data_IF_454789954198
#
_entry.id   IF_454789954198
#
_cell.length_a   1.000
_cell.length_b   1.000
_cell.length_c   1.000
_cell.angle_alpha   90.00
_cell.angle_beta   90.00
_cell.angle_gamma   90.00
#
_symmetry.space_group_name_H-M   'P 1'
#
loop_
_entity.id
_entity.type
_entity.pdbx_description
1 polymer ?
#
# COMPACT_ATOMS: atom_id res chain seq x y z
N UNK A 1 -44.99 -4.35 1.56
CA UNK A 1 -44.62 -6.01 0.19
C UNK A 1 -46.39 -6.28 1.63
N UNK A 2 -46.56 -6.69 2.80
CA UNK A 2 -47.11 -7.22 3.31
C UNK A 2 -48.70 -6.92 3.21
N UNK A 3 -48.64 -5.64 3.47
CA UNK A 3 -50.05 -5.27 2.76
C UNK A 3 -50.31 -5.23 1.44
N UNK A 4 -49.52 -5.66 0.23
CA UNK A 4 -49.74 -5.53 -1.22
C UNK A 4 -50.24 -7.34 -1.25
N UNK A 5 -49.72 -8.36 -0.45
CA UNK A 5 -49.77 -9.49 -0.39
C UNK A 5 -51.24 -9.71 0.17
N UNK A 6 -51.84 -9.13 1.36
CA UNK A 6 -53.19 -8.89 1.82
C UNK A 6 -54.35 -8.57 0.27
N UNK A 7 -53.90 -7.29 0.33
CA UNK A 7 -54.76 -6.77 -0.87
C UNK A 7 -54.83 -7.21 -2.27
N UNK A 8 -54.11 -8.03 -2.87
CA UNK A 8 -54.00 -8.66 -3.74
C UNK A 8 -54.46 -10.04 -4.02
N UNK A 9 -54.55 -10.63 -2.54
CA UNK A 9 -54.89 -11.77 -1.86
C UNK A 9 -53.41 -12.75 -2.89
N UNK A 10 -52.30 -12.65 -3.01
CA UNK A 10 -51.47 -13.40 -3.51
C UNK A 10 -51.30 -15.09 -2.96
N UNK A 11 -51.79 -15.35 -2.08
CA UNK A 11 -51.61 -16.63 -1.63
C UNK A 11 -53.03 -17.28 -2.33
N UNK A 12 -53.26 -16.87 -3.13
CA UNK A 12 -54.77 -17.96 -3.74
C UNK A 12 -53.61 -18.07 -5.49
N UNK A 13 -53.79 -19.47 -5.57
CA UNK A 13 -52.87 -20.36 -6.00
C UNK A 13 -52.85 -20.13 -7.61
N UNK A 14 -53.83 -19.10 -8.56
CA UNK A 14 -53.74 -18.66 -9.53
C UNK A 14 -52.49 -17.46 -9.18
N UNK A 15 -52.15 -16.62 -8.57
CA UNK A 15 -50.89 -15.53 -7.81
C UNK A 15 -49.67 -16.76 -7.31
N UNK A 16 -50.09 -17.13 -7.26
CA UNK A 16 -48.55 -18.04 -6.88
C UNK A 16 -47.64 -17.48 -7.64
N UNK A 17 -47.14 -17.30 -9.10
CA UNK A 17 -46.35 -17.27 -9.85
C UNK A 17 -45.83 -15.29 -9.54
N UNK A 18 -46.80 -14.55 -9.22
CA UNK A 18 -46.69 -13.54 -8.52
C UNK A 18 -46.35 -13.08 -7.38
N UNK A 19 -46.69 -13.63 -7.07
CA UNK A 19 -46.10 -14.36 -5.37
C UNK A 19 -44.36 -14.51 -5.19
N UNK A 20 -44.06 -16.15 -6.08
CA UNK A 20 -42.41 -15.93 -5.87
C UNK A 20 -42.08 -14.99 -6.19
N UNK A 21 -42.34 -14.22 -7.44
CA UNK A 21 -41.36 -13.13 -7.88
C UNK A 21 -41.30 -12.72 -7.08
N UNK A 22 -42.19 -11.70 -6.49
CA UNK A 22 -41.84 -11.01 -5.53
C UNK A 22 -40.82 -11.17 -4.10
N UNK A 23 -41.20 -12.64 -3.58
CA UNK A 23 -40.74 -13.40 -2.77
C UNK A 23 -38.75 -13.46 -3.23
N UNK A 24 -38.75 -13.80 -4.54
CA UNK A 24 -37.20 -13.52 -4.97
C UNK A 24 -36.46 -12.70 -5.03
N UNK A 25 -37.09 -11.53 -5.08
CA UNK A 25 -36.61 -10.11 -4.89
C UNK A 25 -36.14 -9.95 -3.38
N UNK A 26 -36.84 -10.65 -2.38
CA UNK A 26 -36.24 -10.39 -1.00
C UNK A 26 -34.92 -11.41 -0.76
N UNK A 27 -35.11 -12.40 -1.33
CA UNK A 27 -34.49 -13.38 -1.53
C UNK A 27 -32.71 -12.76 -1.38
N UNK A 28 -33.29 -12.48 -3.07
CA UNK A 28 -32.05 -11.50 -4.03
C UNK A 28 -31.35 -10.14 -2.77
N UNK A 29 -32.55 -9.61 -1.99
CA UNK A 29 -31.82 -8.62 -0.92
C UNK A 29 -31.17 -8.98 0.02
N UNK A 30 -31.68 -10.40 0.79
CA UNK A 30 -31.63 -10.96 1.94
C UNK A 30 -29.79 -11.27 1.44
N UNK A 31 -29.68 -12.03 0.35
CA UNK A 31 -28.71 -12.89 -0.08
C UNK A 31 -27.51 -11.59 -0.21
N UNK A 32 -27.94 -10.26 -0.86
CA UNK A 32 -27.32 -8.98 -1.42
C UNK A 32 -26.50 -8.68 0.29
N UNK A 33 -27.62 -8.50 1.21
CA UNK A 33 -27.28 -8.22 2.29
C UNK A 33 -26.27 -8.90 3.16
N UNK A 34 -26.48 -10.22 3.06
CA UNK A 34 -25.52 -11.41 3.71
C UNK A 34 -23.90 -11.01 2.98
N UNK A 35 -23.76 -11.17 1.65
CA UNK A 35 -22.83 -11.12 1.04
C UNK A 35 -21.83 -9.41 1.23
N UNK A 36 -22.89 -8.82 1.53
CA UNK A 36 -22.48 -7.46 1.94
C UNK A 36 -21.78 -7.23 3.57
N UNK A 37 -22.33 -7.63 4.38
CA UNK A 37 -21.94 -7.82 5.78
C UNK A 37 -21.51 -8.88 6.43
N UNK A 38 -21.48 -9.55 6.62
CA UNK A 38 -21.57 -11.49 7.02
C UNK A 38 -20.54 -11.91 6.37
N UNK A 39 -20.46 -11.91 4.98
CA UNK A 39 -19.38 -12.90 4.17
C UNK A 39 -18.00 -12.17 4.37
N UNK A 40 -17.09 -13.58 4.56
CA UNK A 40 -15.87 -13.04 4.26
C UNK A 40 -15.25 -13.39 2.97
N UNK A 41 -14.68 -12.84 2.58
CA UNK A 41 -14.17 -12.34 1.25
C UNK A 41 -12.58 -12.18 1.24
N UNK A 42 -11.58 -12.80 0.77
CA UNK A 42 -10.45 -12.27 0.44
C UNK A 42 -10.05 -13.28 -0.97
N UNK A 43 -8.25 -12.43 -0.73
CA UNK A 43 -7.87 -12.79 -2.15
C UNK A 43 -6.49 -13.46 -1.79
N UNK A 44 -6.26 -14.52 -2.26
CA UNK A 44 -4.87 -15.31 -1.81
C UNK A 44 -3.89 -15.65 -3.07
N UNK A 45 -3.19 -14.84 -2.93
CA UNK A 45 -1.83 -14.53 -4.56
C UNK A 45 -1.23 -16.12 -4.11
N UNK A 46 -0.80 -16.66 -5.34
CA UNK A 46 -0.45 -17.73 -5.48
C UNK A 46 0.25 -17.83 -6.61
N UNK A 47 1.69 -17.62 -6.76
CA UNK A 47 2.90 -18.06 -7.77
C UNK A 47 2.52 -19.43 -8.44
N UNK A 48 2.66 -19.62 -9.94
CA UNK A 48 2.71 -21.23 -9.65
C UNK A 48 3.62 -21.98 -9.63
N UNK A 49 3.36 -22.94 -8.87
CA UNK A 49 4.02 -24.18 -8.32
C UNK A 49 4.45 -23.86 -7.30
N UNK A 50 4.02 -22.78 -6.35
CA UNK A 50 4.04 -22.25 -5.11
C UNK A 50 2.80 -22.82 -4.25
N UNK A 51 2.86 -22.81 -2.59
CA UNK A 51 2.23 -23.50 -1.82
C UNK A 51 1.85 -22.01 -1.02
N UNK A 52 0.75 -21.48 -0.54
CA UNK A 52 0.29 -20.35 0.33
C UNK A 52 -0.85 -20.82 1.25
N UNK A 53 -1.17 -20.30 2.93
CA UNK A 53 -2.50 -20.64 3.29
C UNK A 53 -2.70 -19.30 3.63
N UNK A 54 -1.91 -18.36 3.26
CA UNK A 54 -2.56 -17.32 4.11
C UNK A 54 -3.45 -16.01 2.92
N UNK A 55 -4.41 -15.43 2.92
CA UNK A 55 -4.99 -14.54 2.03
C UNK A 55 -5.26 -13.34 3.11
N UNK A 56 -5.47 -12.50 1.75
CA UNK A 56 -5.84 -10.80 2.47
C UNK A 56 -7.47 -10.33 2.03
N UNK A 57 -7.43 -10.11 3.04
CA UNK A 57 -9.06 -9.61 3.35
C UNK A 57 -9.64 -8.54 2.25
N UNK A 58 -10.82 -8.59 1.42
CA UNK A 58 -11.35 -7.60 0.84
C UNK A 58 -11.45 -6.62 1.44
N UNK A 59 -11.34 -6.11 2.86
CA UNK A 59 -11.85 -5.01 3.57
C UNK A 59 -10.76 -4.21 3.88
N UNK A 60 -10.28 -3.16 3.69
CA UNK A 60 -9.24 -2.38 4.22
C UNK A 60 -9.64 -2.17 5.91
N UNK A 61 -8.43 -2.72 6.97
CA UNK A 61 -8.26 -2.38 8.49
C UNK A 61 -7.31 -1.42 8.86
N UNK A 62 -7.55 -0.63 9.79
CA UNK A 62 -6.94 -0.24 10.69
C UNK A 62 -6.35 -1.23 11.92
N UNK A 63 -5.44 -1.66 12.13
CA UNK A 63 -4.53 -2.02 12.81
C UNK A 63 -3.88 -1.26 14.10
N UNK A 64 -4.25 -0.92 14.97
CA UNK A 64 -3.25 0.09 16.34
C UNK A 64 -2.68 -1.48 17.40
N UNK A 65 -1.47 -1.62 17.52
CA UNK A 65 -1.01 -2.04 18.05
C UNK A 65 -0.18 -1.07 19.07
N UNK A 66 -0.77 -1.16 20.56
CA UNK A 66 -0.04 -0.55 21.59
C UNK A 66 0.67 -0.91 22.80
N UNK A 67 2.13 -1.15 22.56
CA UNK A 67 3.19 -1.30 23.36
C UNK A 67 3.18 -0.55 24.53
N UNK A 68 3.41 -0.74 25.78
CA UNK A 68 3.60 -0.13 27.30
C UNK A 68 3.83 -1.05 28.38
N UNK A 69 4.31 -0.59 29.27
CA UNK A 69 4.23 -1.50 31.09
C UNK A 69 2.99 -1.00 31.16
N UNK A 70 2.67 -2.30 31.81
CA UNK A 70 1.23 -2.66 32.61
C UNK A 70 1.40 -3.34 33.71
N UNK A 71 2.20 -2.69 34.91
CA UNK A 71 1.98 -2.99 36.20
C UNK A 71 3.35 -4.02 36.48
N UNK A 72 4.77 -2.99 35.81
CA UNK A 72 5.94 -3.47 35.45
C UNK A 72 6.15 -4.37 34.32
N UNK A 73 5.27 -4.82 33.72
CA UNK A 73 5.60 -5.79 32.58
C UNK A 73 5.47 -5.75 31.67
N UNK A 74 6.32 -5.81 30.29
CA UNK A 74 5.89 -5.32 28.92
C UNK A 74 4.59 -5.29 28.48
N UNK A 75 3.50 -5.26 27.78
CA UNK A 75 2.24 -5.94 27.70
C UNK A 75 2.24 -5.16 26.24
N UNK A 76 1.55 -5.68 24.85
CA UNK A 76 0.75 -5.05 23.90
C UNK A 76 -0.75 -5.35 23.83
N UNK A 77 -1.37 -4.20 23.30
CA UNK A 77 -2.67 -4.02 23.09
C UNK A 77 -3.06 -3.96 21.66
N UNK A 78 -3.95 -5.12 21.27
CA UNK A 78 -3.93 -4.81 19.58
C UNK A 78 -5.46 -4.50 19.54
N UNK A 79 -5.81 -3.55 18.38
CA UNK A 79 -7.50 -3.24 18.22
C UNK A 79 -7.17 -3.06 16.67
N UNK A 80 -8.20 -3.98 16.18
CA UNK A 80 -8.38 -4.10 14.60
C UNK A 80 -9.51 -3.32 14.40
N UNK A 81 -9.44 -2.51 13.66
CA UNK A 81 -11.17 -1.83 12.92
C UNK A 81 -11.18 -1.91 11.51
N UNK A 82 -12.18 -2.28 10.85
CA UNK A 82 -12.35 -2.68 9.25
C UNK A 82 -13.14 -1.33 9.16
N UNK A 83 -12.32 -0.55 8.14
CA UNK A 83 -12.72 0.60 7.44
C UNK A 83 -13.25 0.39 6.36
N UNK A 84 -14.71 1.43 5.44
CA UNK A 84 -15.50 1.60 4.61
C UNK A 84 -14.78 2.99 4.08
N UNK A 85 -13.76 3.59 3.85
CA UNK A 85 -13.29 4.63 3.37
C UNK A 85 -13.72 4.63 1.92
N UNK A 86 -14.00 6.21 1.49
CA UNK A 86 -14.37 6.11 0.20
C UNK A 86 -13.85 7.91 -0.33
N UNK A 87 -13.69 8.01 -1.31
CA UNK A 87 -12.90 9.79 -1.64
C UNK A 87 -14.23 10.79 -1.85
N UNK A 88 -15.35 10.15 -1.83
CA UNK A 88 -16.36 10.48 -1.97
C UNK A 88 -17.48 10.55 -0.68
N UNK A 89 -17.27 9.82 -0.32
CA UNK A 89 -18.04 9.99 1.16
C UNK A 89 -17.39 10.64 2.57
N UNK A 90 -18.24 11.22 3.85
CA UNK A 90 -17.53 11.53 4.42
C UNK A 90 -17.11 10.72 5.88
N UNK A 91 -15.83 10.47 5.16
CA UNK A 91 -15.07 9.59 6.52
C UNK A 91 -15.14 10.13 7.64
N UNK A 92 -15.23 9.53 8.64
CA UNK A 92 -15.21 10.12 10.32
C UNK A 92 -15.24 8.69 11.07
N UNK A 93 -14.18 8.47 11.86
CA UNK A 93 -13.87 8.05 12.85
C UNK A 93 -12.43 8.31 14.11
N UNK A 94 -13.01 8.28 15.57
CA UNK A 94 -11.94 8.38 16.33
C UNK A 94 -12.38 6.69 17.17
N UNK A 95 -11.25 6.48 17.43
CA UNK A 95 -11.09 4.84 18.23
C UNK A 95 -10.30 5.37 19.60
N UNK A 96 -10.99 5.56 20.56
CA UNK A 96 -10.74 5.86 22.09
C UNK A 96 -10.41 4.63 22.60
N UNK A 97 -9.28 4.33 23.34
CA UNK A 97 -8.91 3.59 24.48
C UNK A 97 -8.35 3.54 25.43
N UNK A 98 -7.26 2.92 26.14
CA UNK A 98 -6.71 3.23 27.10
C UNK A 98 -5.62 1.71 27.42
N UNK A 99 -4.59 2.38 28.34
CA UNK A 99 -3.53 1.20 28.18
C UNK A 99 -3.00 1.54 29.67
N UNK A 100 -3.28 0.58 30.61
CA UNK A 100 -2.80 0.64 31.98
C UNK A 100 -3.67 2.51 32.84
N UNK A 101 -4.37 2.46 32.69
CA UNK A 101 -5.58 3.57 32.83
C UNK A 101 -4.84 5.21 31.70
N UNK A 102 -3.77 5.28 30.93
CA UNK A 102 -3.87 6.33 30.23
C UNK A 102 -4.80 5.97 28.64
N UNK A 103 -5.26 7.31 28.48
CA UNK A 103 -6.09 7.20 27.91
C UNK A 103 -5.60 7.55 26.74
N UNK A 104 -5.71 6.86 25.09
CA UNK A 104 -5.09 7.51 24.10
C UNK A 104 -6.80 7.54 22.90
N UNK A 105 -5.93 8.00 21.94
CA UNK A 105 -7.51 8.01 20.89
C UNK A 105 -6.60 8.10 19.90
N UNK A 106 -7.23 7.60 18.58
CA UNK A 106 -6.69 7.24 17.13
C UNK A 106 -7.79 8.14 16.27
N UNK A 107 -7.67 9.50 16.00
CA UNK A 107 -9.06 9.85 14.88
C UNK A 107 -8.59 10.17 13.52
N UNK A 108 -9.25 9.99 13.13
CA UNK A 108 -9.77 10.26 11.18
C UNK A 108 -9.19 11.89 10.94
N UNK A 109 -7.93 11.99 9.66
CA UNK A 109 -7.81 13.45 9.30
C UNK A 109 -8.24 13.28 7.91
N UNK A 110 -7.55 12.46 7.12
CA UNK A 110 -7.74 12.53 6.09
C UNK A 110 -8.00 11.29 4.83
N UNK A 111 -8.12 10.47 3.28
CA UNK A 111 -7.99 9.76 2.80
C UNK A 111 -7.59 10.04 1.57
N UNK A 112 -6.85 9.53 1.26
CA UNK A 112 -6.29 9.88 -0.19
C UNK A 112 -6.05 8.95 -1.26
N UNK A 113 -7.10 8.26 -2.02
CA UNK A 113 -6.86 7.19 -3.05
C UNK A 113 -5.78 7.38 -4.29
N UNK A 114 -5.01 6.55 -4.11
CA UNK A 114 -4.64 6.49 -5.24
C UNK A 114 -3.36 7.55 -5.28
N UNK A 115 -2.21 7.57 -4.01
CA UNK A 115 -1.64 8.50 -3.61
C UNK A 115 -0.26 8.64 -3.51
N UNK A 116 0.08 9.86 -4.94
CA UNK A 116 1.69 9.82 -4.59
C UNK A 116 2.59 10.90 -4.10
N UNK A 117 3.60 10.34 -3.14
CA UNK A 117 4.21 11.71 -2.39
C UNK A 117 4.60 13.02 -3.49
N UNK A 118 4.40 13.93 -3.00
CA UNK A 118 4.80 15.07 -3.55
C UNK A 118 5.69 15.90 -2.23
N UNK A 119 6.56 17.14 -2.74
CA UNK A 119 7.02 17.84 -1.72
C UNK A 119 6.39 19.09 -1.94
N UNK A 120 5.49 19.95 -0.82
CA UNK A 120 5.04 20.70 -0.83
C UNK A 120 5.54 21.70 -0.34
N UNK A 121 6.56 23.22 -1.50
CA UNK A 121 7.36 24.12 -1.41
C UNK A 121 7.02 24.74 0.22
N UNK A 122 7.93 25.15 1.18
CA UNK A 122 7.24 25.10 2.59
C UNK A 122 9.01 25.57 2.89
N UNK A 123 9.50 27.15 3.00
CA UNK A 123 11.26 27.88 3.15
C UNK A 123 11.23 27.27 4.74
N UNK A 124 10.60 26.91 4.80
CA UNK A 124 10.71 26.07 6.80
C UNK A 124 10.85 24.26 6.85
N UNK A 125 10.54 24.22 5.55
CA UNK A 125 10.73 22.64 5.25
C UNK A 125 12.18 22.37 5.45
N UNK A 126 11.93 20.66 4.87
CA UNK A 126 13.49 20.31 4.89
C UNK A 126 13.55 20.28 3.55
N UNK A 127 15.39 19.83 3.08
CA UNK A 127 15.55 19.86 1.80
C UNK A 127 15.60 18.44 1.31
N UNK A 128 14.80 18.02 0.10
CA UNK A 128 14.88 16.86 -0.53
C UNK A 128 15.16 17.51 -2.21
N UNK A 129 15.60 15.83 -2.47
CA UNK A 129 16.68 15.68 -3.85
C UNK A 129 15.18 14.58 -4.53
N UNK A 130 14.58 14.93 -5.58
CA UNK A 130 14.05 13.90 -6.10
C UNK A 130 14.80 13.09 -7.15
N UNK A 131 14.61 12.05 -6.85
CA UNK A 131 14.83 10.83 -7.48
C UNK A 131 13.94 10.19 -8.72
N UNK A 132 14.33 9.51 -10.32
CA UNK A 132 13.12 9.36 -10.68
C UNK A 132 14.06 7.48 -11.14
N UNK A 133 13.40 6.40 -10.96
CA UNK A 133 13.82 5.25 -11.52
C UNK A 133 13.17 4.69 -12.34
N UNK A 134 13.79 3.23 -13.19
CA UNK A 134 12.66 2.54 -13.91
C UNK A 134 12.90 1.83 -13.28
N UNK A 135 11.93 0.77 -12.95
CA UNK A 135 12.22 -0.93 -12.68
C UNK A 135 11.15 -1.72 -13.04
N UNK A 136 11.32 -2.85 -13.50
CA UNK A 136 10.12 -3.50 -14.50
C UNK A 136 9.50 -2.81 -15.21
N UNK A 137 9.99 -1.62 -15.95
CA UNK A 137 8.85 -1.26 -17.03
C UNK A 137 8.17 -0.03 -16.18
N UNK A 138 7.95 0.17 -15.00
CA UNK A 138 7.74 1.18 -14.47
C UNK A 138 8.66 2.27 -13.68
N UNK A 139 7.80 3.12 -13.78
CA UNK A 139 9.02 4.93 -12.92
C UNK A 139 8.55 4.36 -11.90
N UNK A 140 9.37 4.77 -11.08
CA UNK A 140 9.02 4.84 -9.85
C UNK A 140 9.61 6.46 -9.28
N UNK A 141 9.42 7.65 -8.74
CA UNK A 141 9.69 8.90 -8.07
C UNK A 141 10.18 8.70 -6.35
N UNK A 142 11.17 9.29 -5.73
CA UNK A 142 11.70 8.71 -4.62
C UNK A 142 12.20 10.49 -4.16
N UNK A 143 12.05 10.52 -3.16
CA UNK A 143 12.45 11.61 -2.87
C UNK A 143 13.50 11.58 -1.20
N UNK A 144 15.12 12.22 -1.34
CA UNK A 144 15.72 12.07 -0.80
C UNK A 144 15.66 13.46 0.49
N UNK A 145 15.75 13.02 1.61
CA UNK A 145 15.58 13.65 2.30
C UNK A 145 17.52 14.52 2.76
N UNK A 146 17.79 15.37 2.80
CA UNK A 146 19.29 16.37 3.37
C UNK A 146 19.44 15.52 4.61
N UNK A 147 20.60 14.81 4.61
CA UNK A 147 20.78 14.46 5.80
C UNK A 147 21.10 12.73 6.25
N UNK A 148 20.17 11.93 5.22
CA UNK A 148 19.56 10.75 5.10
C UNK A 148 20.43 9.87 3.96
N UNK A 149 20.06 8.53 4.21
CA UNK A 149 20.65 7.66 3.54
C UNK A 149 19.07 6.37 3.02
N UNK A 150 19.18 6.39 1.93
CA UNK A 150 17.57 5.67 1.65
C UNK A 150 17.95 4.09 0.70
N UNK A 151 17.73 2.85 1.34
CA UNK A 151 17.76 1.83 0.40
C UNK A 151 17.02 1.87 -0.81
N UNK A 152 17.29 1.89 -2.35
CA UNK A 152 16.53 1.79 -2.92
C UNK A 152 17.50 0.57 -4.24
N UNK A 153 16.27 -0.39 -4.26
CA UNK A 153 16.49 -2.06 -4.89
C UNK A 153 17.86 -2.31 -4.32
N UNK A 154 17.99 -2.36 -3.15
CA UNK A 154 19.43 -2.83 -2.37
C UNK A 154 20.58 -1.94 -2.91
N UNK A 155 20.57 -0.81 -3.37
CA UNK A 155 21.44 0.37 -3.56
C UNK A 155 21.04 1.19 -2.45
N UNK A 156 22.27 1.74 -1.95
CA UNK A 156 22.21 3.17 -0.97
C UNK A 156 22.11 4.39 -1.84
N UNK A 157 21.82 5.46 -1.68
CA UNK A 157 21.40 6.58 -1.91
C UNK A 157 21.54 7.75 -0.69
N UNK A 158 22.64 8.35 -0.49
CA UNK A 158 22.83 9.30 0.62
C UNK A 158 22.60 10.63 -0.20
N UNK A 159 21.78 11.65 0.09
CA UNK A 159 21.60 13.32 0.00
C UNK A 159 22.63 13.98 1.40
N UNK A 160 23.74 14.25 1.33
CA UNK A 160 24.25 15.65 2.00
C UNK A 160 24.71 14.43 3.67
N UNK A 161 25.18 13.45 2.89
CA UNK A 161 25.54 12.51 3.99
C UNK A 161 26.56 11.68 3.69
N UNK A 162 27.87 11.87 3.70
CA UNK A 162 28.62 10.95 2.88
C UNK A 162 28.82 9.37 3.94
N UNK A 163 28.49 8.79 3.11
CA UNK A 163 28.00 7.10 3.63
C UNK A 163 29.05 6.38 2.72
N UNK A 164 29.81 5.52 3.49
CA UNK A 164 30.63 4.23 2.71
C UNK A 164 29.46 3.48 1.95
N UNK A 165 30.10 2.94 0.85
CA UNK A 165 29.09 1.99 -0.28
C UNK A 165 28.09 2.45 -0.84
N UNK A 166 27.41 4.16 -0.15
CA UNK A 166 26.55 4.53 -0.96
C UNK A 166 27.08 5.22 -2.52
N UNK A 167 25.66 5.68 -3.35
CA UNK A 167 25.95 6.60 -4.19
C UNK A 167 25.49 7.98 -3.68
N UNK A 168 26.69 8.86 -3.30
CA UNK A 168 26.55 10.07 -2.58
C UNK A 168 26.26 11.24 -3.13
N UNK A 169 25.29 11.82 -2.76
CA UNK A 169 25.10 12.97 -3.49
C UNK A 169 25.47 14.49 -2.33
N UNK A 170 26.09 15.18 -2.62
CA UNK A 170 26.51 16.63 -1.82
C UNK A 170 26.34 18.21 -2.67
N UNK A 171 25.94 18.62 -1.83
CA UNK A 171 25.76 19.96 -1.72
C UNK A 171 27.35 20.45 -1.32
N UNK A 172 28.12 21.02 -2.10
CA UNK A 172 28.99 21.96 -1.63
C UNK A 172 29.33 22.97 -2.77
N UNK A 173 29.40 24.43 -1.84
CA UNK A 173 29.30 25.88 -2.22
C UNK A 173 28.23 26.23 -2.90
N UNK A 174 27.95 26.55 -4.29
CA UNK A 174 26.79 26.56 -5.27
C UNK A 174 26.62 25.15 -6.03
N UNK A 175 27.32 24.29 -5.64
CA UNK A 175 27.12 22.78 -6.97
C UNK A 175 26.83 21.96 -6.09
N UNK A 176 26.06 20.75 -7.15
CA UNK A 176 26.16 19.72 -6.41
C UNK A 176 27.18 18.29 -6.70
N UNK A 177 27.81 17.51 -6.34
CA UNK A 177 28.20 16.60 -6.82
C UNK A 177 28.20 14.73 -6.58
N UNK A 178 28.23 13.99 -7.15
CA UNK A 178 28.27 12.94 -7.63
C UNK A 178 29.21 12.23 -6.98
N UNK A 179 29.53 11.37 -5.72
CA UNK A 179 30.45 10.20 -5.07
C UNK A 179 29.96 8.81 -5.33
N UNK A 180 30.41 7.93 -5.99
CA UNK A 180 30.13 6.45 -5.83
C UNK A 180 31.10 5.93 -5.67
N UNK A 181 31.04 4.80 -4.84
CA UNK A 181 32.37 3.90 -4.63
C UNK A 181 32.62 2.49 -6.29
N UNK A 182 31.10 2.75 -6.62
CA UNK A 182 30.84 2.39 -8.24
C UNK A 182 31.17 2.90 -9.05
N UNK A 183 31.81 2.60 -10.01
CA UNK A 183 32.03 2.85 -11.43
C UNK A 183 30.38 3.17 -12.29
N UNK A 184 30.29 3.72 -13.53
CA UNK A 184 29.30 3.94 -14.23
C UNK A 184 29.27 4.59 -15.40
N UNK A 185 28.47 5.42 -15.98
CA UNK A 185 27.99 6.26 -16.85
C UNK A 185 27.09 6.85 -16.60
N UNK A 186 27.06 7.93 -17.29
CA UNK A 186 25.56 8.54 -17.80
C UNK A 186 25.62 9.42 -19.27
N UNK A 187 24.37 9.74 -19.22
CA UNK A 187 24.07 10.29 -20.27
C UNK A 187 23.10 11.61 -20.23
N UNK A 188 23.70 12.86 -20.65
CA UNK A 188 22.63 13.91 -20.78
C UNK A 188 21.53 13.88 -21.83
N UNK A 189 20.12 14.17 -21.11
CA UNK A 189 18.74 13.96 -21.90
C UNK A 189 18.52 15.04 -23.39
N UNK A 190 19.42 16.34 -22.70
CA UNK A 190 19.58 17.57 -23.87
C UNK A 190 19.99 17.11 -25.08
N UNK A 191 21.31 16.52 -25.04
CA UNK A 191 22.59 16.44 -26.24
C UNK A 191 22.94 15.07 -26.34
N UNK A 192 22.47 13.95 -25.35
CA UNK A 192 22.70 12.70 -25.38
C UNK A 192 24.18 12.81 -25.42
N UNK A 193 24.70 13.92 -24.64
CA UNK A 193 26.26 13.77 -24.16
C UNK A 193 26.64 12.67 -23.22
N UNK A 194 27.29 11.66 -23.58
CA UNK A 194 28.14 10.74 -22.84
C UNK A 194 29.21 10.67 -21.83
N UNK A 195 29.09 10.79 -20.29
CA UNK A 195 30.13 10.52 -19.67
C UNK A 195 30.27 9.31 -18.61
N UNK A 196 31.61 9.50 -17.64
CA UNK A 196 31.64 8.69 -16.92
C UNK A 196 31.66 9.03 -15.67
N UNK A 197 31.28 8.36 -14.86
CA UNK A 197 31.57 8.00 -12.97
C UNK A 197 32.56 7.74 -12.75
N UNK A 198 33.43 8.35 -12.71
CA UNK A 198 34.80 7.14 -11.86
C UNK A 198 34.65 7.14 -10.36
N UNK A 199 34.52 5.94 -10.25
CA UNK A 199 34.94 5.27 -8.71
C UNK A 199 35.37 6.30 -7.93
N UNK A 200 35.09 6.25 -6.34
CA UNK A 200 35.29 7.39 -5.98
C UNK A 200 36.07 8.40 -5.69
N UNK A 201 35.60 9.11 -6.90
CA UNK A 201 35.98 10.39 -7.15
C UNK A 201 34.84 11.32 -7.00
N UNK A 202 34.80 12.61 -6.84
CA UNK A 202 33.48 13.26 -6.50
C UNK A 202 33.72 14.17 -7.95
N UNK A 203 32.71 14.47 -8.42
CA UNK A 203 32.56 14.67 -9.58
C UNK A 203 31.41 15.78 -9.67
N UNK A 204 30.92 16.54 -10.63
CA UNK A 204 29.50 17.31 -10.85
C UNK A 204 28.71 16.70 -10.98
N UNK A 205 27.65 17.04 -10.70
CA UNK A 205 26.44 16.22 -10.93
C UNK A 205 26.05 17.16 -11.82
N UNK A 206 25.39 16.22 -13.18
CA UNK A 206 24.67 16.57 -14.25
C UNK A 206 23.22 16.21 -13.71
N UNK A 207 22.38 17.29 -13.52
CA UNK A 207 20.64 16.85 -13.70
C UNK A 207 20.84 16.75 -14.95
N UNK A 208 19.15 16.21 -14.68
CA UNK A 208 18.50 15.83 -16.20
C UNK A 208 19.42 15.05 -17.42
N UNK A 209 20.06 13.84 -16.30
CA UNK A 209 21.08 12.92 -17.27
C UNK A 209 20.43 11.71 -16.67
N UNK A 210 20.62 10.15 -17.36
CA UNK A 210 20.54 9.25 -16.91
C UNK A 210 21.76 8.74 -16.69
N UNK A 211 21.38 8.10 -15.44
CA UNK A 211 22.79 7.36 -14.80
C UNK A 211 22.57 6.48 -14.79
N UNK A 212 23.64 5.17 -15.03
CA UNK A 212 24.02 3.67 -14.89
C UNK A 212 25.02 3.58 -13.95
N UNK A 213 24.46 3.26 -12.70
CA UNK A 213 25.97 2.92 -11.72
C UNK A 213 25.40 1.94 -11.04
N UNK A 214 25.89 0.81 -10.35
CA UNK A 214 25.88 -0.35 -10.17
C UNK A 214 24.35 -1.19 -10.68
N UNK A 215 24.14 -0.62 -11.76
CA UNK A 215 22.89 -1.67 -11.94
C UNK A 215 21.86 -0.81 -12.10
N UNK A 216 21.97 0.10 -11.24
CA UNK A 216 20.60 1.14 -11.27
C UNK A 216 21.00 1.89 -12.65
N UNK A 217 19.52 2.52 -12.61
CA UNK A 217 19.02 3.65 -14.16
C UNK A 217 17.93 4.29 -12.99
N UNK A 218 18.89 5.47 -13.16
CA UNK A 218 17.97 6.44 -12.28
C UNK A 218 18.55 8.15 -12.69
N UNK A 219 17.50 8.88 -13.16
CA UNK A 219 17.68 10.31 -13.26
C UNK A 219 17.32 11.16 -12.04
N UNK A 220 18.22 12.74 -12.09
CA UNK A 220 18.00 13.94 -10.81
C UNK A 220 17.40 14.52 -11.96
N UNK A 221 15.74 14.97 -11.94
CA UNK A 221 15.27 15.83 -13.03
C UNK A 221 15.69 17.09 -12.35
N UNK A 222 15.52 17.25 -11.13
CA UNK A 222 15.62 18.86 -10.88
C UNK A 222 16.87 19.26 -9.56
N UNK A 223 17.09 20.84 -9.13
CA UNK A 223 17.83 20.53 -8.10
C UNK A 223 17.21 20.39 -6.61
N UNK A 224 17.53 19.90 -5.75
CA UNK A 224 16.62 20.07 -4.34
C UNK A 224 15.45 21.30 -4.16
N UNK A 225 14.63 20.51 -3.47
CA UNK A 225 13.71 22.02 -2.91
C UNK A 225 13.85 21.76 -1.65
N UNK A 226 13.33 22.83 -0.78
CA UNK A 226 12.73 23.03 0.14
C UNK A 226 10.95 22.74 0.58
N UNK A 227 10.74 21.95 1.35
CA UNK A 227 9.30 21.59 1.37
C UNK A 227 9.20 20.67 2.39
N UNK A 228 7.71 20.54 2.59
CA UNK A 228 7.12 19.14 3.47
C UNK A 228 6.62 17.99 2.67
N UNK A 229 7.04 17.09 3.16
CA UNK A 229 6.17 15.53 2.22
C UNK A 229 4.96 16.11 2.49
N UNK A 230 3.93 15.65 1.05
CA UNK A 230 2.83 15.43 1.35
C UNK A 230 2.25 14.50 -0.12
N UNK A 231 0.68 14.32 0.52
CA UNK A 231 0.11 13.38 -0.04
C UNK A 231 -0.70 13.52 -1.21
N UNK A 232 -0.86 13.37 -2.49
CA UNK A 232 -1.84 13.74 -3.33
C UNK A 232 -2.28 12.74 -4.26
N UNK A 233 -3.98 12.75 -4.43
CA UNK A 233 -4.34 11.77 -5.28
C UNK A 233 -3.59 11.71 -6.68
N UNK A 234 -3.64 11.12 -7.67
CA UNK A 234 -3.42 10.96 -9.08
C UNK A 234 -4.21 10.98 -9.68
N UNK A 235 -5.58 10.87 -9.00
CA UNK A 235 -6.72 10.93 -9.75
C UNK A 235 -7.05 9.55 -10.76
N UNK A 236 -5.97 9.28 -10.95
CA UNK A 236 -6.31 7.87 -11.93
C UNK A 236 -7.16 6.67 -11.35
N UNK A 237 -8.49 7.12 -11.69
CA UNK A 237 -9.31 5.82 -10.81
C UNK A 237 -8.87 4.63 -11.63
N UNK A 238 -8.47 4.23 -12.44
CA UNK A 238 -8.05 2.90 -13.05
C UNK A 238 -6.22 2.67 -12.91
N UNK A 239 -5.62 3.06 -11.89
CA UNK A 239 -4.62 2.48 -11.45
C UNK A 239 -4.60 2.01 -10.29
N UNK A 240 -4.07 0.98 -10.69
CA UNK A 240 -4.75 -0.10 -9.36
C UNK A 240 -3.12 -0.30 -8.71
N UNK A 241 -1.91 0.55 -8.84
CA UNK A 241 -0.55 0.17 -8.75
C UNK A 241 -0.50 1.06 -7.56
N UNK A 242 -0.57 1.78 -7.03
CA UNK A 242 -0.86 2.95 -6.66
C UNK A 242 -1.21 2.75 -5.15
N UNK A 243 -0.91 3.11 -3.95
CA UNK A 243 -1.62 2.86 -2.84
C UNK A 243 -2.40 3.88 -2.38
N UNK A 244 -3.05 3.53 -1.40
CA UNK A 244 -4.03 4.95 -0.59
C UNK A 244 -3.46 5.34 0.70
N UNK A 245 -3.75 5.86 0.92
CA UNK A 245 -3.28 6.80 2.24
C UNK A 245 -3.94 7.16 3.11
N UNK A 246 -3.96 6.37 4.48
CA UNK A 246 -4.59 7.18 5.34
C UNK A 246 -3.86 8.10 6.64
N UNK A 247 -4.48 9.13 6.29
CA UNK A 247 -3.98 10.15 7.68
C UNK A 247 -5.07 9.98 8.82
N UNK A 248 -4.36 9.75 9.74
CA UNK A 248 -4.56 9.40 11.38
C UNK A 248 -4.13 10.96 12.69
N UNK A 249 -4.86 11.01 13.20
CA UNK A 249 -3.98 12.05 14.66
C UNK A 249 -4.15 10.58 15.59
N UNK A 250 -2.86 10.60 16.34
CA UNK A 250 -2.87 9.50 17.16
C UNK A 250 -2.36 10.76 18.66
N UNK A 251 -3.54 10.66 19.77
CA UNK A 251 -3.39 11.56 20.71
C UNK A 251 -3.00 10.49 21.76
N UNK A 252 -1.83 10.64 22.54
CA UNK A 252 -1.72 10.20 23.99
C UNK A 252 -0.73 10.86 25.00
N UNK A 253 -0.66 10.84 26.58
CA UNK A 253 -0.42 11.81 27.50
C UNK A 253 -0.07 13.22 27.06
N UNK A 254 -0.83 13.77 26.56
CA UNK A 254 -1.35 15.11 25.94
C UNK A 254 -0.33 15.59 24.86
N UNK A 255 0.19 15.02 24.22
CA UNK A 255 0.52 14.88 23.15
C UNK A 255 -0.24 14.14 21.96
N UNK A 256 0.01 15.09 20.59
CA UNK A 256 -0.58 14.33 19.25
C UNK A 256 0.53 14.32 18.30
N UNK A 257 0.39 13.52 17.25
CA UNK A 257 1.20 13.24 15.97
C UNK A 257 0.77 12.77 15.01
N UNK A 258 0.64 13.34 13.81
CA UNK A 258 -0.42 12.96 12.40
C UNK A 258 0.53 11.90 12.00
N UNK A 259 -0.07 11.02 11.37
CA UNK A 259 0.67 8.83 10.84
C UNK A 259 0.21 9.65 9.37
N UNK A 260 0.86 9.19 8.20
CA UNK A 260 0.42 8.76 7.27
C UNK A 260 0.55 7.01 6.98
N UNK A 261 -0.71 6.67 6.69
CA UNK A 261 -0.44 5.41 6.85
C UNK A 261 -0.34 5.04 5.29
N UNK A 262 0.38 4.10 4.36
CA UNK A 262 0.24 3.76 3.24
C UNK A 262 -0.23 2.14 3.48
N UNK A 263 -1.29 1.88 2.45
CA UNK A 263 -1.72 0.69 1.94
C UNK A 263 -2.60 0.81 1.35
N UNK A 264 -3.20 -0.68 0.75
CA UNK A 264 -4.11 -1.31 -0.36
C UNK A 264 -4.99 -2.13 -0.10
N UNK A 265 -5.84 -2.24 -0.54
CA UNK A 265 -6.32 -3.92 -0.88
C UNK A 265 -5.38 -5.24 -1.08
N UNK A 266 -5.38 -6.08 -0.37
CA UNK A 266 -4.53 -6.93 -1.34
C UNK A 266 -3.30 -7.12 -1.70
N UNK A 267 -2.37 -6.37 -0.29
CA UNK A 267 -1.03 -6.23 -0.17
C UNK A 267 -0.79 -6.19 1.10
N UNK A 268 0.25 -6.24 1.71
CA UNK A 268 0.99 -6.33 2.62
C UNK A 268 1.11 -4.69 3.14
N UNK A 269 1.13 -4.31 4.10
CA UNK A 269 1.07 -2.61 4.71
C UNK A 269 2.18 -2.35 4.81
N UNK A 270 2.93 -1.10 5.08
CA UNK A 270 4.06 -1.22 6.17
C UNK A 270 3.94 -0.62 6.99
N UNK A 271 4.33 -1.29 8.56
CA UNK A 271 3.67 -0.28 9.62
C UNK A 271 4.52 1.03 10.10
N UNK A 272 3.87 1.49 10.54
CA UNK A 272 4.66 2.93 10.98
C UNK A 272 4.31 2.62 12.27
N UNK A 273 5.24 3.50 13.03
CA UNK A 273 5.63 3.92 14.52
C UNK A 273 5.79 5.21 15.14
N UNK A 274 4.91 5.31 16.31
CA UNK A 274 5.02 6.34 17.12
C UNK A 274 5.36 6.55 18.15
N UNK A 275 5.97 7.15 18.71
CA UNK A 275 5.99 6.77 20.42
C UNK A 275 5.78 8.37 21.20
N UNK A 276 4.81 8.63 21.90
CA UNK A 276 4.04 9.32 22.56
C UNK A 276 4.16 8.72 24.36
N UNK A 277 5.02 9.43 24.35
CA UNK A 277 5.50 9.14 26.53
C UNK A 277 6.14 7.95 25.90
N UNK A 278 5.05 7.32 26.95
CA UNK A 278 6.00 5.97 27.54
C UNK A 278 5.16 4.62 26.68
N UNK A 279 4.28 5.16 25.45
CA UNK A 279 3.70 4.24 24.77
C UNK A 279 4.06 4.63 23.18
N UNK A 280 4.07 3.13 22.89
CA UNK A 280 4.63 2.63 21.53
C UNK A 280 3.33 2.27 21.15
N UNK A 281 3.14 3.05 19.66
CA UNK A 281 2.02 2.79 18.75
C UNK A 281 2.44 2.34 17.49
N UNK A 282 2.58 1.16 17.17
CA UNK A 282 2.76 0.44 15.57
C UNK A 282 1.23 0.29 15.13
N UNK A 283 0.90 1.22 13.85
CA UNK A 283 0.06 1.55 13.03
C UNK A 283 0.26 1.02 11.99
N UNK A 284 -0.86 -0.06 11.03
CA UNK A 284 -0.95 -0.59 9.65
C UNK A 284 -2.43 -0.41 9.57
N UNK A 285 -2.38 0.08 7.96
CA UNK A 285 -3.44 0.22 7.24
C UNK A 285 -3.35 -0.35 6.06
N UNK A 286 -4.77 -1.20 5.75
CA UNK A 286 -4.74 -2.23 4.76
C UNK A 286 -5.11 -3.23 4.61
N UNK A 287 -5.12 -4.46 4.16
CA UNK A 287 -5.96 -5.67 3.96
C UNK A 287 -5.11 -6.70 5.45
N UNK A 288 -6.14 -7.39 6.28
CA UNK A 288 -5.95 -8.29 7.01
C UNK A 288 -5.43 -8.95 6.52
N UNK A 289 -4.47 -10.06 7.01
CA UNK A 289 -3.89 -11.27 6.68
C UNK A 289 -4.51 -12.74 7.48
N UNK A 290 -5.19 -13.49 7.00
CA UNK A 290 -5.83 -14.59 8.07
C UNK A 290 -4.87 -15.71 7.40
N UNK A 291 -5.01 -16.97 8.05
CA UNK A 291 -4.46 -17.91 7.80
C UNK A 291 -5.23 -18.70 7.94
N UNK A 292 -5.33 -19.93 6.85
CA UNK A 292 -6.47 -21.04 6.68
C UNK A 292 -5.83 -22.14 7.22
N UNK A 293 -6.32 -23.12 8.25
CA UNK A 293 -5.97 -24.72 8.33
C UNK A 293 -5.31 -25.51 7.47
N UNK A 294 -5.65 -24.93 6.23
CA UNK A 294 -4.68 -25.65 5.03
C UNK A 294 -4.41 -25.00 4.02
N UNK A 295 -3.23 -25.51 3.03
CA UNK A 295 -2.77 -24.70 2.20
C UNK A 295 -3.10 -25.17 1.04
N UNK A 296 -3.35 -24.41 0.34
CA UNK A 296 -3.32 -24.44 -1.66
C UNK A 296 -2.21 -24.29 -2.45
N UNK A 297 -1.83 -25.47 -3.38
CA UNK A 297 -0.57 -25.30 -4.09
C UNK A 297 -1.46 -24.90 -5.74
N UNK A 298 -0.77 -23.64 -5.85
CA UNK A 298 -1.28 -23.90 -7.60
C UNK A 298 0.07 -24.41 -8.43
N UNK A 299 -0.58 -25.59 -9.01
CA UNK A 299 -0.06 -26.28 -10.05
C UNK A 299 0.69 -26.04 -11.27
N UNK A 300 -0.60 -25.54 -11.83
CA UNK A 300 -0.87 -24.22 -13.16
C UNK A 300 -1.87 -23.77 -13.35
N UNK A 301 -1.47 -22.61 -14.43
CA UNK A 301 -2.43 -21.22 -14.28
C UNK A 301 -2.90 -21.24 -16.01
N UNK A 302 -3.72 -21.41 -16.33
CA UNK A 302 -3.88 -21.87 -17.95
C UNK A 302 -4.98 -20.58 -18.28
N UNK A 303 -4.40 -19.93 -19.19
CA UNK A 303 -4.87 -18.58 -20.05
C UNK A 303 -5.71 -19.30 -21.66
N UNK A 304 -6.74 -19.76 -21.85
CA UNK A 304 -7.15 -19.68 -22.67
C UNK A 304 -7.78 -18.56 -24.04
N UNK A 305 -7.43 -19.01 -24.83
CA UNK A 305 -7.27 -17.34 -25.97
C UNK A 305 -8.54 -18.03 -26.89
N UNK A 306 -8.84 -16.75 -27.21
CA UNK A 306 -9.95 -16.74 -28.39
C UNK A 306 -9.35 -16.68 -29.39
N UNK A 307 -9.88 -18.31 -30.47
CA UNK A 307 -9.42 -18.29 -31.51
C UNK A 307 -9.34 -17.42 -32.64
N UNK A 308 -7.97 -17.11 -33.61
CA UNK A 308 -7.08 -15.92 -33.93
C UNK A 308 -6.90 -14.62 -33.33
N UNK A 309 -6.74 -14.66 -31.64
CA UNK A 309 -6.00 -13.61 -31.28
C UNK A 309 -4.96 -14.15 -30.27
N UNK A 310 -4.34 -12.94 -30.30
CA UNK A 310 -2.91 -13.12 -29.79
C UNK A 310 -3.02 -12.80 -28.19
N UNK A 311 -3.36 -11.73 -28.18
CA UNK A 311 -3.73 -10.69 -26.66
C UNK A 311 -5.16 -11.23 -26.01
N UNK A 312 -6.23 -11.74 -26.54
CA UNK A 312 -7.14 -11.76 -25.86
C UNK A 312 -7.47 -12.75 -25.24
N UNK A 313 -8.03 -13.30 -23.88
CA UNK A 313 -8.51 -14.48 -23.23
C UNK A 313 -9.99 -14.61 -23.01
N UNK A 314 -10.28 -15.74 -23.19
CA UNK A 314 -11.87 -16.26 -23.19
C UNK A 314 -11.80 -16.80 -21.70
N UNK A 315 -10.66 -17.64 -20.95
CA UNK A 315 -11.17 -17.80 -20.03
C UNK A 315 -9.83 -17.99 -19.14
N UNK A 316 -9.27 -17.92 -17.85
CA UNK A 316 -8.53 -18.31 -16.64
C UNK A 316 -9.66 -19.95 -15.97
N UNK A 317 -8.13 -20.51 -16.01
CA UNK A 317 -8.08 -21.19 -15.15
C UNK A 317 -7.06 -21.82 -14.25
N UNK A 318 -7.06 -22.25 -13.09
CA UNK A 318 -6.09 -22.89 -11.90
C UNK A 318 -6.35 -24.11 -11.68
N UNK A 319 -4.94 -25.06 -11.88
CA UNK A 319 -5.29 -26.31 -11.77
C UNK A 319 -4.31 -26.30 -9.96
N UNK A 320 -5.25 -26.45 -8.75
CA UNK A 320 -4.49 -26.86 -7.45
C UNK A 320 -4.73 -28.04 -6.69
N UNK A 321 -4.01 -28.31 -5.53
CA UNK A 321 -3.81 -29.35 -4.62
C UNK A 321 -4.63 -28.44 -3.77
N UNK A 322 -5.21 -29.02 -2.71
CA UNK A 322 -5.37 -29.01 -1.57
C UNK A 322 -4.69 -30.05 -0.68
N UNK A 323 -4.04 -28.88 0.52
CA UNK A 323 -2.61 -29.43 1.13
C UNK A 323 -3.37 -29.64 2.47
N UNK A 324 -4.66 -30.19 3.18
CA UNK A 324 -4.39 -30.51 4.15
C UNK A 324 -3.79 -31.34 5.17
N UNK A 325 -3.37 -31.11 6.52
CA UNK A 325 -2.59 -31.91 7.29
C UNK A 325 -2.80 -33.83 7.29
N UNK A 326 -4.21 -33.62 7.00
CA UNK A 326 -4.61 -35.10 7.11
C UNK A 326 -4.43 -35.83 5.91
N UNK A 327 -5.09 -35.29 4.61
CA UNK A 327 -5.05 -35.71 3.37
C UNK A 327 -4.54 -34.45 2.55
N UNK A 328 -3.74 -35.33 1.44
CA UNK A 328 -3.55 -34.46 -0.04
C UNK A 328 -4.94 -34.79 -1.22
N UNK A 329 -5.58 -33.68 -1.27
CA UNK A 329 -7.10 -33.95 -1.98
C UNK A 329 -6.43 -33.13 -3.13
N UNK A 330 -6.65 -33.69 -4.15
CA UNK A 330 -6.44 -32.73 -5.61
C UNK A 330 -7.69 -32.62 -6.23
N UNK A 331 -8.06 -30.91 -6.37
CA UNK A 331 -9.72 -29.72 -6.96
C UNK A 331 -9.44 -29.67 -8.46
N UNK A 332 -10.03 -29.91 -9.11
CA UNK A 332 -10.13 -29.94 -10.48
C UNK A 332 -11.10 -28.52 -10.76
#
# INVERSE_FOLDING_TARGET
FFGNIKRYQLWKKEKWATLLIHLSFIFILVGAFITRYISFEGMMPIREGATESRFFSDKNYLTILTDGDYKGEPKRKTIEKPLLLSQVANNDFSITDDFDAKPYSVTYKNYIMNATEIIKPDEKGETFLKLVESSNGTRHEHYLKSGEVQSLHGILFAFNKATDGAINILEQGDGYFIKSTFGGDFMRMADQMKGLVVKDSLQPLMFRSLYNIAGAQFVLPEAPIKGKKAWESNNDWKDKHTDDVLIVEVEANGKKEEVSLVGSKGKMSIPQNVKLGDLDFTLIFGSKVYELPFSIKLNDFIGKRYPGTMNSFSAFESLVTVIDGSQKEDAH
#
